data_IF_984542845940
#
_entry.id   IF_984542845940
#
_cell.length_a   1.000
_cell.length_b   1.000
_cell.length_c   1.000
_cell.angle_alpha   90.00
_cell.angle_beta   90.00
_cell.angle_gamma   90.00
#
_symmetry.space_group_name_H-M   'P 1'
#
loop_
_entity.id
_entity.type
_entity.pdbx_description
1 polymer ?
#
# COMPACT_ATOMS: atom_id res chain seq x y z
N UNK A 1 0.57 11.84 -13.74
CA UNK A 1 0.78 10.78 -12.36
C UNK A 1 -0.14 12.00 -11.05
N UNK A 2 -0.88 11.84 -10.15
CA UNK A 2 -1.58 12.04 -9.57
C UNK A 2 -1.22 10.70 -7.81
N UNK A 3 -0.26 11.99 -7.57
CA UNK A 3 -0.58 10.71 -6.11
C UNK A 3 -0.65 11.44 -4.72
N UNK A 4 -1.15 10.06 -4.35
CA UNK A 4 -2.31 10.24 -2.88
C UNK A 4 -1.58 10.16 -1.54
N UNK A 5 -0.52 11.00 -0.62
CA UNK A 5 -0.16 10.27 0.62
C UNK A 5 -0.84 10.56 1.26
N UNK A 6 -0.97 9.93 2.35
CA UNK A 6 -1.06 10.50 3.93
C UNK A 6 -0.45 10.43 4.83
N UNK A 7 -0.59 10.76 5.77
CA UNK A 7 -0.08 11.19 7.00
C UNK A 7 1.41 12.25 6.27
N UNK A 8 1.34 13.02 6.04
CA UNK A 8 2.18 13.88 5.10
C UNK A 8 3.65 14.37 6.50
N UNK A 9 2.83 14.67 7.50
CA UNK A 9 3.73 15.26 8.60
C UNK A 9 4.06 14.01 9.55
N UNK A 10 3.93 12.81 8.93
CA UNK A 10 4.57 11.51 9.89
C UNK A 10 5.89 10.96 9.64
N UNK A 11 6.69 10.49 9.80
CA UNK A 11 7.65 9.74 9.97
C UNK A 11 8.35 9.56 8.04
N UNK A 12 7.31 8.93 8.13
CA UNK A 12 7.66 8.13 6.55
C UNK A 12 7.12 9.58 5.43
N UNK A 13 5.30 9.77 5.52
CA UNK A 13 4.93 10.67 4.95
C UNK A 13 5.77 11.83 4.47
N UNK A 14 6.75 12.47 5.55
CA UNK A 14 7.42 13.50 5.21
C UNK A 14 8.21 13.50 4.19
N UNK A 15 9.16 12.66 4.15
CA UNK A 15 10.60 12.21 3.39
C UNK A 15 9.43 11.75 1.98
N UNK A 16 8.49 10.80 1.70
CA UNK A 16 7.73 10.73 0.69
C UNK A 16 7.11 12.35 -0.51
N UNK A 17 6.57 12.63 0.85
CA UNK A 17 6.18 14.23 0.00
C UNK A 17 7.13 14.99 -0.38
N UNK A 18 8.43 15.36 0.50
CA UNK A 18 9.85 15.57 -0.36
C UNK A 18 10.21 15.29 -1.59
N UNK A 19 9.86 14.00 -1.69
CA UNK A 19 10.54 13.27 -3.07
C UNK A 19 10.15 13.81 -3.70
N UNK A 20 8.49 13.35 -3.63
CA UNK A 20 7.64 13.70 -4.94
C UNK A 20 7.44 15.19 -5.36
N UNK A 21 7.68 15.91 -4.62
CA UNK A 21 7.74 17.52 -5.06
C UNK A 21 9.18 17.42 -5.61
N UNK A 22 10.30 17.27 -5.04
CA UNK A 22 12.10 17.30 -5.83
C UNK A 22 12.05 16.56 -7.38
N UNK A 23 10.97 15.59 -7.52
CA UNK A 23 10.81 15.00 -8.73
C UNK A 23 10.14 15.42 -10.02
N UNK A 24 9.59 16.46 -9.31
CA UNK A 24 8.40 17.94 -10.06
C UNK A 24 7.53 17.19 -9.93
N UNK A 25 6.71 16.39 -9.24
CA UNK A 25 5.20 16.52 -9.09
C UNK A 25 4.50 17.01 -8.65
N UNK A 26 3.40 17.02 -8.10
CA UNK A 26 2.60 18.47 -7.07
C UNK A 26 1.37 16.77 -6.69
N UNK A 27 1.88 16.35 -5.33
CA UNK A 27 1.24 15.13 -4.91
C UNK A 27 -0.24 15.62 -4.42
N UNK A 28 -1.19 14.92 -3.86
CA UNK A 28 -1.94 15.16 -3.14
C UNK A 28 -2.09 14.61 -1.67
N UNK A 29 -2.02 15.88 -0.67
CA UNK A 29 -1.46 15.15 0.73
C UNK A 29 -2.88 15.15 1.01
N UNK A 30 -3.04 14.23 2.22
CA UNK A 30 -4.00 14.09 3.47
C UNK A 30 -3.64 13.98 4.20
N UNK A 31 -4.39 15.01 5.03
CA UNK A 31 -3.90 15.89 6.26
C UNK A 31 -4.75 15.61 7.52
N UNK A 32 -5.12 15.43 8.41
CA UNK A 32 -6.06 15.44 9.56
C UNK A 32 -5.65 17.14 10.09
N UNK A 33 -4.76 17.45 9.96
CA UNK A 33 -4.56 18.87 10.17
C UNK A 33 -3.48 19.45 9.37
N UNK A 34 -4.07 20.09 8.12
CA UNK A 34 -3.72 21.15 6.94
C UNK A 34 -2.44 22.11 7.52
N UNK A 35 -2.79 22.82 8.50
CA UNK A 35 -2.42 23.62 9.25
C UNK A 35 -0.49 23.57 10.14
N UNK A 36 -0.73 22.01 9.96
CA UNK A 36 0.66 21.98 10.62
C UNK A 36 1.84 21.34 9.30
N UNK A 37 1.21 21.46 8.39
CA UNK A 37 2.18 21.93 6.88
C UNK A 37 3.23 22.85 6.25
N UNK A 38 4.28 22.93 6.52
CA UNK A 38 4.93 24.19 5.95
C UNK A 38 4.60 25.00 4.86
N UNK A 39 4.44 26.24 5.06
CA UNK A 39 3.79 27.17 4.01
C UNK A 39 4.80 26.84 2.51
N UNK A 40 5.65 26.50 2.50
CA UNK A 40 6.56 25.89 1.16
C UNK A 40 5.83 24.48 0.71
N UNK A 41 5.25 23.75 1.66
CA UNK A 41 4.75 22.63 0.62
C UNK A 41 3.22 22.69 0.61
N UNK A 42 1.90 23.58 0.79
CA UNK A 42 1.02 24.55 -0.08
C UNK A 42 1.69 24.60 -1.29
N UNK A 43 2.86 25.51 -1.87
CA UNK A 43 2.47 25.83 -3.21
C UNK A 43 2.77 24.54 -3.69
N UNK A 44 3.75 24.04 -3.41
CA UNK A 44 3.77 22.63 -3.90
C UNK A 44 3.11 20.94 -4.27
N UNK A 45 1.78 20.82 -3.04
CA UNK A 45 1.20 20.37 -3.20
C UNK A 45 -0.27 20.66 -3.05
N UNK A 46 -1.08 19.94 -3.26
CA UNK A 46 -2.97 19.51 -3.03
C UNK A 46 -2.95 19.13 -1.79
N UNK A 47 -3.24 20.02 -0.82
CA UNK A 47 -3.70 19.56 0.22
C UNK A 47 -5.23 19.70 0.48
N UNK A 48 -5.69 18.46 1.24
CA UNK A 48 -6.90 17.80 1.86
C UNK A 48 -6.92 17.46 2.70
N UNK A 49 -7.87 18.12 3.87
CA UNK A 49 -8.12 17.54 5.55
C UNK A 49 -9.40 16.42 5.44
N UNK A 50 -8.52 15.75 5.82
CA UNK A 50 -9.25 14.08 5.98
C UNK A 50 -8.52 13.16 7.21
N UNK A 51 -9.98 12.80 7.73
CA UNK A 51 -9.47 11.74 8.87
C UNK A 51 -9.37 10.26 7.88
N UNK A 52 -8.62 9.86 7.92
CA UNK A 52 -8.37 8.52 7.13
C UNK A 52 -9.64 7.68 7.88
N UNK A 53 -9.89 7.50 8.71
CA UNK A 53 -11.15 6.51 9.75
C UNK A 53 -12.53 6.84 8.96
N UNK A 54 -12.53 8.06 8.16
CA UNK A 54 -13.96 8.13 7.64
C UNK A 54 -13.92 7.80 5.96
N UNK A 55 -15.03 6.84 5.89
CA UNK A 55 -14.26 6.04 5.08
C UNK A 55 -14.98 6.57 3.59
N UNK A 56 -16.11 7.59 3.46
CA UNK A 56 -16.80 8.58 2.70
C UNK A 56 -15.96 9.52 2.53
N UNK A 57 -15.66 10.03 3.35
CA UNK A 57 -14.47 11.28 2.75
C UNK A 57 -12.71 10.72 2.47
N UNK A 58 -12.21 9.87 2.56
CA UNK A 58 -11.20 9.14 2.02
C UNK A 58 -11.49 9.09 0.53
N UNK A 59 -13.03 7.98 -0.04
CA UNK A 59 -13.45 7.96 -1.14
C UNK A 59 -13.45 9.27 -2.27
N UNK A 60 -14.16 10.57 -0.83
CA UNK A 60 -14.11 11.78 -1.87
C UNK A 60 -12.92 12.53 -2.33
N UNK A 61 -11.54 12.55 -1.30
CA UNK A 61 -10.51 12.90 -1.04
C UNK A 61 -9.72 12.18 -1.89
N UNK A 62 -9.45 10.88 -2.18
CA UNK A 62 -8.85 10.10 -2.91
C UNK A 62 -9.46 10.45 -4.45
N UNK A 63 -10.25 10.98 -5.04
CA UNK A 63 -11.26 10.83 -6.28
C UNK A 63 -9.92 11.70 -7.30
N UNK A 64 -10.11 11.32 -8.45
CA UNK A 64 -8.90 11.30 -9.84
C UNK A 64 -7.33 10.98 -9.30
N UNK A 65 -6.74 10.55 -8.40
CA UNK A 65 -5.85 9.97 -8.57
C UNK A 65 -5.47 8.75 -9.00
N UNK A 66 -4.21 8.79 -9.57
CA UNK A 66 -3.64 7.80 -10.01
C UNK A 66 -3.32 6.18 -9.06
N UNK A 67 -2.52 7.27 -8.17
CA UNK A 67 -1.75 6.25 -7.02
C UNK A 67 -1.66 7.06 -5.43
N UNK A 68 -2.06 5.88 -4.74
CA UNK A 68 -1.92 6.06 -3.54
C UNK A 68 -0.86 5.38 -2.19
N UNK A 69 -0.61 6.16 -1.72
CA UNK A 69 0.75 6.23 -0.77
C UNK A 69 -0.39 6.19 0.75
N UNK A 70 -0.24 4.79 1.32
CA UNK A 70 -1.61 4.80 1.92
C UNK A 70 -0.95 4.51 3.64
N UNK A 71 -0.67 4.85 4.35
CA UNK A 71 0.49 4.22 6.10
C UNK A 71 -0.67 4.17 6.89
N UNK A 72 -1.63 3.31 7.36
CA UNK A 72 -2.16 3.20 8.91
C UNK A 72 -1.76 3.10 10.08
N UNK A 73 -1.26 4.07 10.42
CA UNK A 73 -0.82 4.15 11.46
C UNK A 73 -1.57 3.09 12.68
N UNK A 74 -1.42 2.39 13.30
CA UNK A 74 -1.75 1.84 14.10
C UNK A 74 -1.40 2.26 15.75
N UNK A 75 -1.01 3.06 15.72
CA UNK A 75 0.32 3.84 17.11
C UNK A 75 -0.74 4.42 17.74
N UNK A 76 -2.15 4.65 18.18
CA UNK A 76 -3.08 5.12 19.08
C UNK A 76 -3.26 4.64 20.31
N UNK A 77 -2.61 3.54 20.39
CA UNK A 77 -3.15 2.15 21.29
C UNK A 77 -2.13 1.67 22.02
N UNK A 78 -1.99 1.09 23.43
CA UNK A 78 -0.63 0.59 23.73
C UNK A 78 -0.60 -1.24 23.31
N UNK A 79 -1.43 -1.53 22.98
CA UNK A 79 -1.76 -2.99 21.57
C UNK A 79 -2.43 -2.66 20.49
N UNK A 80 -1.53 -1.79 19.31
CA UNK A 80 -1.87 -1.59 17.87
C UNK A 80 -2.14 -2.64 17.03
N UNK A 81 -1.42 -4.14 17.75
CA UNK A 81 -2.39 -5.39 16.77
C UNK A 81 -3.24 -5.96 17.51
N UNK A 82 -3.75 -5.74 19.03
CA UNK A 82 -5.24 -6.29 19.31
C UNK A 82 -6.24 -5.09 18.49
N UNK A 83 -5.75 -3.89 17.85
CA UNK A 83 -6.78 -3.26 17.34
C UNK A 83 -6.93 -3.39 15.77
N UNK A 84 -6.33 -4.45 15.37
CA UNK A 84 -6.69 -4.88 14.11
C UNK A 84 -7.72 -6.25 14.50
N UNK A 85 -8.69 -6.42 14.67
CA UNK A 85 -9.86 -7.49 14.32
C UNK A 85 -9.35 -8.24 13.27
N UNK A 86 -9.41 -9.50 12.84
CA UNK A 86 -9.50 -10.66 12.04
C UNK A 86 -10.75 -10.27 11.02
N UNK A 87 -10.46 -9.72 9.83
CA UNK A 87 -11.75 -9.65 9.22
C UNK A 87 -11.85 -11.23 8.43
N UNK A 88 -13.03 -11.99 8.70
CA UNK A 88 -13.41 -13.18 8.57
C UNK A 88 -13.27 -13.54 6.74
N UNK A 89 -12.89 -14.62 6.67
CA UNK A 89 -12.74 -15.07 4.77
C UNK A 89 -13.92 -14.27 3.80
N UNK A 90 -14.89 -14.51 3.97
CA UNK A 90 -16.10 -14.53 3.74
C UNK A 90 -16.23 -12.61 3.77
N UNK A 91 -15.99 -12.26 4.88
CA UNK A 91 -16.13 -10.68 4.80
C UNK A 91 -15.11 -9.97 4.05
N UNK A 92 -13.96 -10.60 3.39
CA UNK A 92 -12.76 -10.13 3.10
C UNK A 92 -13.18 -10.22 1.52
N UNK A 93 -13.71 -11.63 1.09
CA UNK A 93 -14.52 -11.44 -0.48
C UNK A 93 -15.53 -10.64 -0.79
N UNK A 94 -16.39 -10.59 0.29
CA UNK A 94 -17.51 -9.61 -0.23
C UNK A 94 -16.62 -8.29 0.04
N UNK A 95 -15.62 -7.69 0.71
CA UNK A 95 -14.86 -6.32 0.57
C UNK A 95 -14.50 -6.70 -0.75
N UNK A 96 -13.67 -6.95 -1.04
CA UNK A 96 -12.41 -7.07 -2.72
C UNK A 96 -13.56 -7.22 -3.71
N UNK A 97 -14.62 -7.78 -3.82
CA UNK A 97 -15.65 -7.96 -4.78
C UNK A 97 -16.25 -6.05 -5.28
N UNK A 98 -16.75 -6.22 -3.60
CA UNK A 98 -17.50 -4.70 -3.56
C UNK A 98 -16.31 -3.47 -4.04
N UNK A 99 -15.37 -3.85 -4.34
CA UNK A 99 -14.51 -2.80 -4.94
C UNK A 99 -14.04 -3.00 -6.28
N UNK A 100 -14.83 -3.88 -6.94
CA UNK A 100 -14.80 -4.25 -8.38
C UNK A 100 -13.96 -4.97 -8.42
N UNK A 101 -13.39 -5.77 -7.62
CA UNK A 101 -12.39 -6.91 -7.93
C UNK A 101 -13.08 -8.35 -8.97
N UNK A 102 -12.65 -8.67 -10.16
CA UNK A 102 -13.04 -9.86 -10.84
C UNK A 102 -13.07 -10.94 -9.75
N UNK A 103 -13.93 -12.06 -9.54
CA UNK A 103 -14.01 -13.36 -8.44
C UNK A 103 -13.02 -13.67 -8.48
N UNK A 104 -12.27 -13.95 -9.51
CA UNK A 104 -11.30 -15.46 -9.64
C UNK A 104 -10.01 -14.57 -8.86
N UNK A 105 -9.46 -13.38 -8.87
CA UNK A 105 -8.44 -12.22 -8.26
C UNK A 105 -8.53 -11.99 -6.86
N UNK A 106 -10.16 -11.78 -6.64
CA UNK A 106 -10.50 -11.98 -5.03
C UNK A 106 -10.44 -13.03 -4.31
N UNK A 107 -10.37 -14.40 -4.90
CA UNK A 107 -10.08 -15.63 -4.57
C UNK A 107 -8.25 -15.80 -4.33
N UNK A 108 -8.03 -15.58 -5.71
CA UNK A 108 -6.57 -15.41 -5.55
C UNK A 108 -5.95 -14.61 -4.02
N UNK A 109 -6.35 -13.36 -4.14
CA UNK A 109 -5.74 -12.72 -3.08
C UNK A 109 -6.75 -13.33 -1.93
N UNK A 110 -7.60 -13.87 -1.63
CA UNK A 110 -8.08 -14.45 -0.17
C UNK A 110 -6.99 -15.79 -0.06
N UNK A 111 -6.88 -16.90 -1.19
CA UNK A 111 -5.81 -17.79 -1.22
C UNK A 111 -4.23 -17.50 -0.66
N UNK A 112 -3.73 -16.17 -1.31
CA UNK A 112 -2.37 -15.67 -0.88
C UNK A 112 -2.41 -15.25 0.77
N UNK A 113 -3.71 -14.84 0.85
CA UNK A 113 -3.91 -14.29 2.28
C UNK A 113 -4.09 -15.33 3.61
N UNK A 114 -4.29 -16.13 2.38
CA UNK A 114 -4.68 -17.74 3.93
C UNK A 114 -3.32 -18.93 4.01
N UNK A 115 -2.87 -19.14 2.27
CA UNK A 115 -1.73 -19.64 2.65
C UNK A 115 -0.81 -19.71 3.15
N UNK A 116 -0.70 -18.47 3.94
CA UNK A 116 0.51 -18.54 5.57
C UNK A 116 -0.07 -18.56 6.70
N UNK A 117 -1.45 -18.94 6.91
CA UNK A 117 -1.95 -19.17 8.48
C UNK A 117 -1.75 -20.71 8.85
N UNK A 118 -1.99 -20.91 9.78
CA UNK A 118 -2.24 -22.30 10.48
C UNK A 118 -0.36 -22.66 10.47
N UNK A 119 0.21 -21.54 10.69
CA UNK A 119 2.16 -22.64 10.98
C UNK A 119 2.59 -23.11 9.50
N UNK A 120 2.38 -22.00 8.65
CA UNK A 120 2.44 -22.28 7.33
C UNK A 120 4.26 -22.40 7.38
N UNK A 121 5.04 -23.57 7.20
CA UNK A 121 5.99 -23.65 6.69
C UNK A 121 6.92 -23.89 5.58
N UNK A 122 7.70 -22.81 5.03
CA UNK A 122 7.59 -23.66 4.11
C UNK A 122 9.13 -24.21 3.56
N UNK A 123 8.40 -25.14 1.85
CA UNK A 123 9.18 -26.01 1.92
C UNK A 123 10.36 -25.70 1.47
N UNK A 124 10.69 -24.87 1.24
CA UNK A 124 12.25 -23.96 0.74
C UNK A 124 12.28 -22.63 1.80
N UNK A 125 12.95 -23.25 2.93
CA UNK A 125 12.92 -22.00 3.95
C UNK A 125 14.40 -20.90 3.56
N UNK A 126 13.92 -19.68 3.65
CA UNK A 126 14.86 -18.59 3.20
C UNK A 126 16.05 -18.46 3.89
N UNK A 127 17.22 -19.45 3.49
CA UNK A 127 18.89 -19.05 4.66
C UNK A 127 19.59 -18.85 3.81
N UNK A 128 20.95 -18.46 4.15
CA UNK A 128 21.90 -18.44 3.59
C UNK A 128 22.71 -19.27 2.14
N UNK A 129 22.05 -20.51 2.38
CA UNK A 129 22.57 -21.38 1.22
C UNK A 129 21.34 -20.85 0.23
N UNK A 130 20.02 -20.68 0.79
CA UNK A 130 19.01 -21.29 -0.28
C UNK A 130 18.34 -19.75 -0.73
N UNK A 131 19.29 -18.77 -0.02
CA UNK A 131 18.86 -17.39 -0.67
C UNK A 131 19.94 -16.31 -1.82
N UNK A 132 19.37 -16.51 -2.86
CA UNK A 132 19.91 -16.57 -4.10
C UNK A 132 20.07 -15.03 -4.45
N UNK A 133 20.82 -14.09 -4.90
CA UNK A 133 20.60 -12.97 -4.70
C UNK A 133 20.13 -13.00 -6.65
N UNK A 134 19.71 -13.57 -7.14
CA UNK A 134 18.84 -13.57 -8.53
C UNK A 134 17.59 -13.34 -8.06
N UNK A 135 17.28 -11.81 -8.90
CA UNK A 135 15.89 -11.13 -9.24
C UNK A 135 15.55 -12.12 -9.97
N UNK A 136 13.82 -11.84 -9.68
CA UNK A 136 13.11 -12.65 -11.10
C UNK A 136 13.35 -11.64 -12.43
N UNK A 137 13.81 -10.79 -12.56
CA UNK A 137 14.27 -9.89 -13.69
C UNK A 137 15.58 -10.91 -14.21
N UNK A 138 16.46 -11.26 -13.49
CA UNK A 138 17.51 -11.91 -13.72
C UNK A 138 16.97 -13.07 -14.40
N UNK A 139 16.31 -13.82 -13.90
CA UNK A 139 16.04 -15.12 -13.96
C UNK A 139 15.26 -15.28 -15.19
N UNK A 140 13.78 -14.35 -14.78
CA UNK A 140 13.08 -14.71 -16.03
C UNK A 140 14.18 -14.24 -17.70
N UNK A 141 14.74 -13.44 -17.40
CA UNK A 141 16.32 -13.02 -18.81
C UNK A 141 16.50 -13.98 -19.08
N UNK A 142 17.52 -14.62 -17.93
CA UNK A 142 18.73 -16.21 -17.87
C UNK A 142 18.35 -17.17 -18.52
N UNK A 143 16.94 -17.61 -18.01
CA UNK A 143 15.92 -19.02 -18.05
C UNK A 143 14.77 -18.97 -18.74
N UNK A 144 13.94 -18.50 -18.61
CA UNK A 144 12.97 -18.36 -19.12
C UNK A 144 12.64 -17.54 -20.45
N UNK A 145 13.30 -17.01 -20.82
CA UNK A 145 13.01 -16.08 -22.06
C UNK A 145 13.79 -17.40 -23.41
N UNK A 146 14.71 -18.02 -22.86
CA UNK A 146 15.57 -19.24 -24.04
C UNK A 146 14.39 -19.88 -24.20
N UNK A 147 13.16 -20.23 -23.13
CA UNK A 147 12.44 -21.39 -23.14
C UNK A 147 11.07 -21.15 -24.22
N UNK A 148 10.58 -19.93 -23.89
CA UNK A 148 9.80 -19.46 -24.71
C UNK A 148 10.22 -19.10 -25.95
N UNK A 149 11.36 -18.89 -26.47
CA UNK A 149 11.63 -18.58 -27.93
C UNK A 149 12.01 -19.91 -28.99
N UNK A 150 11.15 -20.86 -28.35
CA UNK A 150 10.60 -22.27 -29.03
C UNK A 150 9.23 -22.38 -29.85
#
# INVERSE_FOLDING_TARGET
MRIAVTTPTGNVGRHVTAMLIRAGLRPVLLARHPDRLPAEVHEHADVRQVDQGDRDAVMAATEGVDALFWVAPSVMVDDSVAEYERVGDDEMLVGLRGSGMPAGMAEAVLGMSTGLRDGFVPEQPRTVLTTTPTTLGAWAFEVLRPQLAR
#
